data_IF_032688977127
#
_entry.id   IF_032688977127
#
_cell.length_a   1.000
_cell.length_b   1.000
_cell.length_c   1.000
_cell.angle_alpha   90.00
_cell.angle_beta   90.00
_cell.angle_gamma   90.00
#
_symmetry.space_group_name_H-M   'P 1'
#
loop_
_entity.id
_entity.type
_entity.pdbx_description
1 polymer ?
#
# COMPACT_ATOMS: atom_id res chain seq x y z
N UNK A 1 4.43 -22.98 26.13
CA UNK A 1 4.21 -23.32 24.90
C UNK A 1 4.39 -22.05 23.85
N UNK A 2 5.61 -21.80 23.80
CA UNK A 2 5.94 -20.24 23.09
C UNK A 2 5.64 -20.71 21.11
N UNK A 3 5.18 -20.05 20.73
CA UNK A 3 4.76 -20.63 19.63
C UNK A 3 5.30 -19.26 18.40
N UNK A 4 6.92 -19.43 18.30
CA UNK A 4 7.64 -19.49 16.94
C UNK A 4 6.83 -19.73 15.96
N UNK A 5 6.35 -19.04 15.09
CA UNK A 5 6.22 -19.06 13.57
C UNK A 5 6.43 -18.15 13.22
N UNK A 6 7.99 -18.51 12.97
CA UNK A 6 8.70 -17.79 11.20
C UNK A 6 7.89 -18.64 10.32
N UNK A 7 7.20 -17.27 9.45
CA UNK A 7 7.13 -17.97 8.04
C UNK A 7 6.63 -16.71 7.07
N UNK A 8 8.43 -16.21 7.34
CA UNK A 8 8.11 -14.61 6.21
C UNK A 8 9.01 -15.50 5.14
N UNK A 9 8.10 -15.48 4.00
CA UNK A 9 8.53 -14.99 2.38
C UNK A 9 7.29 -15.07 1.37
N UNK A 10 6.39 -15.27 1.24
CA UNK A 10 5.65 -15.28 0.28
C UNK A 10 3.77 -14.61 0.92
N UNK A 11 3.71 -14.65 2.18
CA UNK A 11 2.16 -14.38 2.78
C UNK A 11 2.28 -12.30 2.76
N UNK A 12 2.84 -11.72 2.67
CA UNK A 12 2.52 -10.10 2.87
C UNK A 12 1.76 -9.55 1.51
N UNK A 13 2.44 -10.19 0.02
CA UNK A 13 1.27 -9.92 -0.94
C UNK A 13 -0.16 -10.13 -1.06
N UNK A 14 -0.55 -11.46 -0.14
CA UNK A 14 -1.97 -11.82 -0.51
C UNK A 14 -2.55 -11.35 1.30
N UNK A 15 -1.99 -10.99 2.27
CA UNK A 15 -2.46 -10.30 3.46
C UNK A 15 -2.95 -9.00 2.92
N UNK A 16 -2.23 -8.00 2.14
CA UNK A 16 -2.41 -6.81 2.12
C UNK A 16 -3.38 -7.33 0.77
N UNK A 17 -3.73 -7.93 -0.27
CA UNK A 17 -4.63 -7.95 -1.17
C UNK A 17 -6.16 -8.53 -0.27
N UNK A 18 -6.02 -9.39 0.65
CA UNK A 18 -6.88 -9.92 1.24
C UNK A 18 -7.49 -8.14 2.73
N UNK A 19 -6.87 -7.41 2.64
CA UNK A 19 -7.12 -6.65 3.49
C UNK A 19 -7.68 -5.39 2.59
N UNK A 20 -7.46 -4.91 1.64
CA UNK A 20 -8.21 -4.54 0.46
C UNK A 20 -9.15 -5.15 0.06
N UNK A 21 -9.84 -6.29 -0.20
CA UNK A 21 -10.78 -6.85 -0.50
C UNK A 21 -11.93 -6.78 0.44
N UNK A 22 -11.10 -6.32 1.85
CA UNK A 22 -12.09 -6.71 2.70
C UNK A 22 -12.83 -5.06 3.19
N UNK A 23 -12.02 -4.17 3.10
CA UNK A 23 -12.27 -2.69 2.85
C UNK A 23 -13.18 -2.45 1.62
N UNK A 24 -12.57 -3.20 0.45
CA UNK A 24 -13.59 -2.88 -0.51
C UNK A 24 -15.04 -3.66 -0.18
N UNK A 25 -15.45 -4.25 0.61
CA UNK A 25 -16.20 -5.50 0.37
C UNK A 25 -16.66 -6.44 -0.65
N UNK A 26 -15.47 -7.01 -1.71
CA UNK A 26 -14.83 -7.68 -2.34
C UNK A 26 -14.26 -9.02 -1.99
N UNK A 27 -14.63 -10.28 -2.63
CA UNK A 27 -13.72 -11.69 -2.20
C UNK A 27 -12.27 -11.17 -3.22
N UNK A 28 -11.47 -11.47 -2.49
CA UNK A 28 -9.77 -11.64 -2.91
C UNK A 28 -9.80 -12.06 -4.62
N UNK A 29 -10.58 -13.14 -4.74
CA UNK A 29 -10.54 -13.49 -6.04
C UNK A 29 -11.24 -13.38 -7.26
N UNK A 30 -12.81 -12.45 -6.53
CA UNK A 30 -13.32 -11.05 -7.55
C UNK A 30 -12.59 -10.47 -7.81
N UNK A 31 -11.98 -9.76 -6.95
CA UNK A 31 -11.20 -8.12 -6.76
C UNK A 31 -9.53 -8.47 -7.80
N UNK A 32 -9.01 -9.96 -7.61
CA UNK A 32 -7.84 -10.45 -8.55
C UNK A 32 -8.73 -10.18 -10.12
N UNK A 33 -10.25 -10.89 -10.25
CA UNK A 33 -10.66 -10.79 -11.83
C UNK A 33 -10.96 -9.74 -12.21
N UNK A 34 -11.63 -8.64 -11.65
CA UNK A 34 -11.54 -7.88 -11.88
C UNK A 34 -10.95 -6.69 -12.38
N UNK A 35 -9.70 -6.71 -11.83
CA UNK A 35 -8.25 -5.89 -11.10
C UNK A 35 -7.84 -6.36 -13.18
N UNK A 36 -7.54 -8.13 -13.04
CA UNK A 36 -7.30 -7.98 -13.91
C UNK A 36 -7.76 -7.93 -15.48
N UNK A 37 -8.94 -7.41 -15.34
CA UNK A 37 -9.98 -7.51 -16.87
C UNK A 37 -9.85 -6.12 -17.04
N UNK A 38 -9.75 -4.85 -15.96
CA UNK A 38 -10.02 -3.10 -15.73
C UNK A 38 -8.58 -3.02 -16.54
N UNK A 39 -7.17 -3.66 -15.56
CA UNK A 39 -6.08 -2.75 -15.72
C UNK A 39 -5.29 -4.17 -16.39
N UNK A 40 -5.56 -5.14 -16.65
CA UNK A 40 -4.78 -5.88 -17.11
C UNK A 40 -3.36 -6.18 -16.18
N UNK A 41 -3.25 -5.83 -15.19
CA UNK A 41 -2.25 -6.04 -14.20
C UNK A 41 -2.64 -7.28 -12.72
N UNK A 42 -1.77 -7.40 -11.91
CA UNK A 42 -1.90 -8.02 -10.94
C UNK A 42 -2.62 -7.23 -9.66
N UNK A 43 -3.48 -8.41 -8.84
CA UNK A 43 -4.34 -7.46 -7.88
C UNK A 43 -3.21 -6.60 -7.09
N UNK A 44 -1.86 -7.17 -6.43
CA UNK A 44 -1.32 -6.63 -5.52
C UNK A 44 -0.29 -5.33 -6.44
N UNK A 45 -0.11 -5.13 -7.64
CA UNK A 45 0.47 -3.94 -8.42
C UNK A 45 -0.50 -3.04 -8.48
N UNK A 46 -2.08 -3.31 -8.89
CA UNK A 46 -2.86 -2.34 -8.71
C UNK A 46 -3.18 -1.73 -7.26
N UNK A 47 -3.20 -2.36 -6.16
CA UNK A 47 -3.24 -1.84 -5.49
C UNK A 47 -1.95 -1.10 -4.53
N UNK A 48 -0.99 -1.61 -5.21
CA UNK A 48 0.39 -0.69 -4.93
C UNK A 48 0.04 0.63 -5.81
N UNK A 49 -0.84 0.48 -7.04
CA UNK A 49 -0.73 2.47 -7.85
C UNK A 49 -1.75 2.82 -7.19
N UNK A 50 -3.08 2.00 -6.38
CA UNK A 50 -3.79 2.44 -5.58
C UNK A 50 -3.53 3.25 -4.52
N UNK A 51 -2.59 2.78 -3.28
CA UNK A 51 -1.94 3.45 -2.44
C UNK A 51 -1.05 4.38 -2.29
N UNK A 52 0.02 3.87 -3.59
CA UNK A 52 0.66 5.28 -3.77
C UNK A 52 -0.21 6.51 -4.41
N UNK A 53 -1.23 6.83 -5.09
CA UNK A 53 -2.10 7.44 -5.68
C UNK A 53 -2.44 8.32 -4.21
N UNK A 54 -2.95 7.67 -3.51
CA UNK A 54 -3.82 8.07 -2.00
C UNK A 54 -3.20 8.61 -1.43
N UNK A 55 -1.81 8.22 -1.44
CA UNK A 55 -0.70 9.10 -0.65
C UNK A 55 0.04 9.90 -0.77
N UNK A 56 -0.23 10.11 -2.52
CA UNK A 56 0.17 11.28 -3.24
C UNK A 56 -0.83 12.32 -2.93
N UNK A 57 -2.23 11.80 -3.08
CA UNK A 57 -3.43 13.04 -2.44
C UNK A 57 -2.87 13.50 -1.29
N UNK A 58 -2.90 12.41 -0.54
CA UNK A 58 -2.45 12.92 1.35
C UNK A 58 -1.63 13.87 1.33
N UNK A 59 -0.37 13.90 0.86
CA UNK A 59 0.73 14.50 0.56
C UNK A 59 0.74 16.14 0.16
N UNK A 60 -0.29 16.22 -0.73
CA UNK A 60 -0.93 17.56 -1.25
C UNK A 60 -1.94 17.59 -0.66
N UNK A 61 -2.86 17.39 -0.37
CA UNK A 61 -4.01 17.66 0.64
C UNK A 61 -4.06 18.27 1.80
N UNK A 62 -3.14 17.40 2.39
CA UNK A 62 -2.98 17.52 3.99
C UNK A 62 -1.75 17.92 4.61
N UNK A 63 -2.02 19.12 5.30
CA UNK A 63 0.06 18.72 6.41
C UNK A 63 0.00 17.82 7.15
N UNK A 64 -0.06 16.61 6.83
CA UNK A 64 0.27 15.53 7.85
C UNK A 64 1.33 15.37 7.58
N UNK A 65 2.36 14.51 8.97
CA UNK A 65 3.73 14.34 9.05
C UNK A 65 2.98 12.61 8.38
N UNK A 66 4.91 12.21 7.87
CA UNK A 66 4.73 11.15 7.05
C UNK A 66 4.69 9.73 7.94
N UNK A 67 4.90 10.12 9.19
CA UNK A 67 4.04 9.23 10.09
C UNK A 67 2.84 9.32 10.22
N UNK A 68 2.19 10.06 10.24
CA UNK A 68 0.50 9.99 10.24
C UNK A 68 0.06 9.29 8.71
N UNK A 69 0.71 9.96 7.87
CA UNK A 69 0.35 8.92 6.24
C UNK A 69 0.66 8.14 6.47
N UNK A 70 1.93 7.30 7.09
CA UNK A 70 1.84 5.64 7.51
C UNK A 70 1.03 4.98 7.70
N UNK A 71 0.49 5.53 8.78
CA UNK A 71 -0.30 5.18 10.04
C UNK A 71 -2.03 4.98 9.37
N UNK A 72 -2.28 6.15 8.83
CA UNK A 72 -3.75 6.22 7.94
C UNK A 72 -3.57 5.10 6.89
N UNK A 73 -2.41 4.44 5.93
CA UNK A 73 -2.32 4.04 4.92
C UNK A 73 -1.75 2.69 5.32
N UNK A 74 -1.93 1.95 6.67
CA UNK A 74 -1.89 1.18 7.45
C UNK A 74 -0.63 0.14 7.67
N UNK A 75 0.53 0.71 6.98
CA UNK A 75 1.97 0.46 6.98
C UNK A 75 2.57 0.08 8.60
N UNK A 76 2.96 -0.65 8.51
CA UNK A 76 4.10 -0.73 9.75
C UNK A 76 4.83 -0.44 10.34
N UNK A 77 5.45 0.78 9.45
CA UNK A 77 6.24 1.54 9.95
C UNK A 77 6.50 2.85 9.14
N UNK A 78 7.06 4.35 9.17
CA UNK A 78 7.02 5.52 8.47
C UNK A 78 8.31 4.68 7.46
N UNK A 79 9.45 4.38 8.15
CA UNK A 79 10.39 3.54 7.27
C UNK A 79 10.25 2.69 6.20
N UNK A 80 9.26 1.90 6.83
CA UNK A 80 8.30 0.75 5.53
C UNK A 80 7.57 1.78 4.45
N UNK A 81 6.90 2.63 4.94
CA UNK A 81 6.17 3.66 3.80
C UNK A 81 7.14 4.08 2.82
N UNK A 82 8.20 4.58 3.62
CA UNK A 82 9.10 5.97 2.90
C UNK A 82 10.28 4.75 1.24
N UNK A 83 10.34 3.92 2.17
CA UNK A 83 10.94 2.71 1.42
C UNK A 83 10.08 2.41 -0.10
N UNK A 84 8.85 2.03 0.65
CA UNK A 84 7.76 1.55 -0.47
C UNK A 84 7.46 2.55 -1.36
N UNK A 85 7.27 4.17 -1.23
CA UNK A 85 7.07 5.25 -1.65
C UNK A 85 7.88 5.56 -2.68
N UNK A 86 9.24 5.67 -2.04
CA UNK A 86 10.44 5.92 -3.13
C UNK A 86 10.38 4.65 -4.57
N UNK A 87 10.17 3.52 -4.13
CA UNK A 87 10.34 2.37 -5.06
C UNK A 87 9.73 3.15 -6.38
N UNK A 88 8.25 3.11 -5.31
CA UNK A 88 6.92 3.40 -6.41
C UNK A 88 6.89 4.83 -7.37
N UNK A 89 7.45 5.56 -6.92
CA UNK A 89 7.58 7.00 -7.27
C UNK A 89 8.66 7.75 -7.43
N UNK A 90 9.94 7.05 -7.02
CA UNK A 90 11.12 7.50 -7.34
C UNK A 90 11.97 8.58 -6.37
N UNK A 91 10.76 8.88 -5.42
CA UNK A 91 11.39 10.20 -4.69
C UNK A 91 10.63 10.09 -3.45
N UNK A 92 11.13 10.15 -2.25
CA UNK A 92 10.72 9.96 -1.10
C UNK A 92 9.70 11.01 -0.99
N UNK A 93 8.75 10.59 0.27
CA UNK A 93 7.51 11.51 0.59
C UNK A 93 7.72 12.93 0.95
N UNK A 94 9.08 13.13 1.55
CA UNK A 94 9.55 14.36 1.93
C UNK A 94 10.05 14.89 0.49
N UNK A 95 10.93 14.44 0.42
CA UNK A 95 10.82 15.18 -1.54
C UNK A 95 9.34 15.24 -2.00
N UNK A 96 8.71 14.90 -1.96
CA UNK A 96 7.38 14.89 -3.17
C UNK A 96 7.02 16.57 -2.51
N UNK A 97 7.05 15.98 -1.27
CA UNK A 97 5.98 17.58 -0.46
C UNK A 97 6.67 19.03 -0.74
N UNK A 98 8.15 18.74 -0.74
CA UNK A 98 9.19 20.02 -0.92
C UNK A 98 8.77 20.31 -2.19
N UNK A 99 8.59 19.34 -3.07
CA UNK A 99 8.15 19.97 -4.93
C UNK A 99 7.30 20.47 -4.65
N UNK A 100 6.18 20.56 -4.01
CA UNK A 100 4.68 21.58 -4.49
C UNK A 100 4.35 22.77 -3.24
#
# INVERSE_FOLDING_TARGET
MTFQRKSNCSTEKKEKVLYYADRLHLSAGYLSTIIKRVSGKTAAEWIDDYVTLEAKALLKSTNLTIQQISDELNFPSQSFFGKYFKRITGLSPKEYREKN
#
